data_IF_024775893552
#
_entry.id   IF_024775893552
#
_cell.length_a   1.000
_cell.length_b   1.000
_cell.length_c   1.000
_cell.angle_alpha   90.00
_cell.angle_beta   90.00
_cell.angle_gamma   90.00
#
_symmetry.space_group_name_H-M   'P 1'
#
loop_
_entity.id
_entity.type
_entity.pdbx_description
1 polymer ?
#
# COMPACT_ATOMS: atom_id res chain seq x y z
N UNK A 1 -7.35 5.31 -33.44
CA UNK A 1 -6.96 4.99 -32.37
C UNK A 1 -7.65 3.93 -31.58
N UNK A 2 -6.78 2.99 -31.09
CA UNK A 2 -8.05 2.24 -29.84
C UNK A 2 -7.38 3.02 -28.23
N UNK A 3 -8.87 3.04 -27.48
CA UNK A 3 -8.02 3.53 -25.86
C UNK A 3 -7.33 1.62 -25.43
N UNK A 4 -6.57 2.66 -24.47
CA UNK A 4 -5.55 1.58 -24.06
C UNK A 4 -5.62 1.74 -22.36
N UNK A 5 -5.87 0.71 -21.48
CA UNK A 5 -6.15 0.72 -20.73
C UNK A 5 -4.84 0.23 -19.66
N UNK A 6 -4.41 1.15 -18.80
CA UNK A 6 -3.42 0.65 -18.02
C UNK A 6 -3.99 -0.14 -16.40
N UNK A 7 -2.83 -0.91 -16.00
CA UNK A 7 -3.30 -1.17 -14.46
C UNK A 7 -1.94 -2.01 -14.22
N UNK A 8 -0.81 -1.50 -13.23
CA UNK A 8 0.81 -1.27 -13.19
C UNK A 8 1.46 -1.77 -14.46
N UNK A 9 2.16 -2.82 -14.46
CA UNK A 9 2.60 -2.72 -16.05
C UNK A 9 2.44 -3.29 -16.62
N UNK A 10 1.20 -3.58 -16.63
CA UNK A 10 0.01 -3.86 -18.31
C UNK A 10 -0.64 -3.33 -18.50
N UNK A 11 -0.81 -3.23 -20.52
CA UNK A 11 -1.52 -2.30 -21.02
C UNK A 11 -2.49 -2.91 -21.25
N UNK A 12 -3.57 -3.24 -20.92
CA UNK A 12 -4.71 -3.57 -21.91
C UNK A 12 -5.27 -2.87 -23.04
N UNK A 13 -5.69 -3.36 -24.18
CA UNK A 13 -6.70 -3.22 -25.06
C UNK A 13 -7.96 -3.50 -25.50
N UNK A 14 -8.59 -4.72 -24.23
CA UNK A 14 -9.92 -4.92 -23.83
C UNK A 14 -10.43 -4.32 -23.10
N UNK A 15 -11.78 -3.70 -22.86
CA UNK A 15 -12.15 -3.19 -21.66
C UNK A 15 -12.81 -3.82 -20.75
N UNK A 16 -13.19 -5.04 -21.49
CA UNK A 16 -13.57 -6.38 -20.65
C UNK A 16 -12.32 -7.43 -19.50
N UNK A 17 -11.72 -7.40 -20.70
CA UNK A 17 -10.57 -7.88 -20.03
C UNK A 17 -9.73 -6.76 -19.00
N UNK A 18 -9.86 -6.00 -18.74
CA UNK A 18 -9.22 -4.75 -18.00
C UNK A 18 -9.91 -4.72 -16.85
N UNK A 19 -11.54 -4.58 -16.96
CA UNK A 19 -12.20 -4.96 -15.90
C UNK A 19 -12.30 -6.14 -15.08
N UNK A 20 -11.80 -7.38 -16.03
CA UNK A 20 -11.85 -8.62 -14.62
C UNK A 20 -9.86 -8.39 -14.36
N UNK A 21 -9.32 -7.79 -14.56
CA UNK A 21 -7.52 -7.68 -13.79
C UNK A 21 -7.90 -6.70 -13.03
N UNK A 22 -8.74 -5.54 -13.23
CA UNK A 22 -9.13 -4.90 -11.67
C UNK A 22 -9.83 -5.59 -10.92
N UNK A 23 -10.96 -5.98 -11.20
CA UNK A 23 -11.56 -7.03 -10.01
C UNK A 23 -10.84 -8.04 -9.30
N UNK A 24 -9.86 -8.49 -9.99
CA UNK A 24 -8.84 -9.40 -9.70
C UNK A 24 -7.47 -8.55 -8.76
N UNK A 25 -7.92 -7.27 -8.54
CA UNK A 25 -5.93 -6.76 -8.51
C UNK A 25 -5.97 -7.15 -6.65
N UNK A 26 -4.95 -7.78 -6.34
CA UNK A 26 -4.57 -7.79 -5.31
C UNK A 26 -4.45 -6.74 -4.26
N UNK A 27 -4.26 -5.46 -5.28
CA UNK A 27 -3.73 -4.71 -4.01
C UNK A 27 -5.12 -3.74 -3.84
N UNK A 28 -6.42 -4.28 -4.06
CA UNK A 28 -7.37 -3.50 -3.84
C UNK A 28 -8.37 -3.52 -3.00
N UNK A 29 -7.73 -4.66 -1.83
CA UNK A 29 -8.28 -4.95 -0.60
C UNK A 29 -7.06 -3.99 0.44
N UNK A 30 -6.24 -2.78 -0.32
CA UNK A 30 -5.72 -2.22 0.74
C UNK A 30 -6.36 -0.69 0.33
N UNK A 31 -6.54 0.01 1.81
CA UNK A 31 -7.15 1.34 0.65
C UNK A 31 -5.99 2.50 1.15
N UNK A 32 -6.20 3.36 0.60
CA UNK A 32 -5.26 4.68 0.69
C UNK A 32 -4.34 4.88 2.11
N UNK A 33 -5.42 4.85 2.99
CA UNK A 33 -5.10 5.07 4.47
C UNK A 33 -4.04 4.43 5.61
N UNK A 34 -4.66 3.12 4.91
CA UNK A 34 -3.72 1.98 5.53
C UNK A 34 -2.40 1.86 4.78
N UNK A 35 -2.06 2.07 3.42
CA UNK A 35 -1.00 1.89 2.85
C UNK A 35 -0.22 3.42 3.59
N UNK A 36 -0.97 4.18 3.99
CA UNK A 36 -0.02 5.30 4.62
C UNK A 36 0.33 5.24 6.22
N UNK A 37 -0.48 4.64 6.34
CA UNK A 37 -0.44 3.77 8.05
C UNK A 37 0.97 3.13 8.34
N UNK A 38 0.82 1.87 7.51
CA UNK A 38 2.04 1.12 7.07
C UNK A 38 3.41 1.64 6.92
N UNK A 39 3.29 2.38 6.19
CA UNK A 39 4.48 3.04 5.53
C UNK A 39 4.18 4.52 6.03
N UNK A 40 4.21 4.77 7.48
CA UNK A 40 4.64 5.63 8.44
C UNK A 40 5.94 6.29 7.94
N UNK A 41 5.88 8.02 8.61
CA UNK A 41 7.30 8.72 8.51
C UNK A 41 8.07 8.25 9.41
N UNK A 42 9.36 7.75 8.56
CA UNK A 42 10.15 7.56 9.42
C UNK A 42 10.29 5.87 10.01
N UNK A 43 9.03 5.20 9.17
CA UNK A 43 9.15 3.85 9.01
C UNK A 43 10.77 3.41 8.29
N UNK A 44 11.55 2.50 8.67
CA UNK A 44 12.41 1.75 8.16
C UNK A 44 12.03 -0.09 8.14
N UNK A 45 12.58 -0.26 6.89
CA UNK A 45 12.56 -1.71 5.84
C UNK A 45 13.40 -1.86 4.92
N UNK A 46 13.94 -3.16 4.74
CA UNK A 46 14.51 -3.41 3.74
C UNK A 46 14.21 -3.77 2.34
N UNK A 47 14.87 -3.43 1.19
CA UNK A 47 13.83 -3.27 -0.17
C UNK A 47 15.79 -2.98 -1.18
N UNK A 48 15.18 -4.04 -2.21
CA UNK A 48 16.42 -4.45 -3.26
C UNK A 48 17.91 -4.36 -2.43
N UNK A 49 17.99 -4.82 -1.48
CA UNK A 49 19.02 -5.27 -1.03
C UNK A 49 20.01 -4.10 0.15
N UNK A 50 18.77 -2.48 0.19
CA UNK A 50 19.12 -1.75 0.95
C UNK A 50 17.98 -1.15 2.18
N UNK A 51 18.67 -0.51 3.10
CA UNK A 51 17.55 -0.43 4.40
C UNK A 51 16.83 1.21 3.57
N UNK A 52 15.54 1.23 3.73
CA UNK A 52 15.43 2.42 3.00
C UNK A 52 14.56 3.13 4.69
N UNK A 53 14.47 4.57 4.58
CA UNK A 53 13.30 5.14 5.60
C UNK A 53 12.60 5.91 4.52
N UNK A 54 10.89 6.08 5.23
CA UNK A 54 10.05 6.92 4.32
C UNK A 54 10.21 8.04 5.08
N UNK A 55 10.55 9.10 4.04
CA UNK A 55 10.10 10.84 3.97
C UNK A 55 9.45 11.38 4.08
N UNK A 56 8.56 11.05 3.19
CA UNK A 56 6.64 10.65 2.76
C UNK A 56 6.12 10.15 2.18
N UNK A 57 5.05 9.37 2.60
CA UNK A 57 4.34 9.17 2.70
C UNK A 57 3.00 9.13 1.83
N UNK A 58 2.80 10.22 1.55
CA UNK A 58 1.63 10.91 0.39
C UNK A 58 2.67 12.19 -0.65
N UNK A 59 3.05 11.52 -1.06
CA UNK A 59 3.96 12.54 -2.52
C UNK A 59 2.73 13.57 -3.18
N UNK A 60 3.17 14.71 -2.99
CA UNK A 60 1.97 15.30 -3.89
C UNK A 60 2.33 15.64 -5.10
N UNK A 61 3.39 15.58 -5.65
CA UNK A 61 4.50 16.01 -6.82
C UNK A 61 3.62 15.08 -8.16
N UNK A 62 3.03 16.16 -9.11
CA UNK A 62 2.50 15.36 -10.29
C UNK A 62 2.37 14.38 -10.93
N UNK A 63 3.64 13.53 -11.16
CA UNK A 63 3.90 12.19 -11.68
C UNK A 63 3.75 11.12 -10.07
N UNK A 64 3.88 11.69 -9.28
CA UNK A 64 4.30 10.63 -7.98
C UNK A 64 2.96 10.93 -7.18
N UNK A 65 1.86 11.24 -7.29
CA UNK A 65 1.22 11.49 -6.06
C UNK A 65 0.81 10.06 -5.78
N UNK A 66 0.45 10.02 -4.42
CA UNK A 66 0.76 8.72 -3.80
C UNK A 66 1.62 8.17 -3.77
N UNK A 67 2.77 8.21 -4.01
CA UNK A 67 4.09 7.50 -4.13
C UNK A 67 4.93 7.93 -2.76
N UNK A 68 5.82 6.84 -2.26
CA UNK A 68 6.56 7.49 -0.74
C UNK A 68 7.77 7.48 -1.26
N UNK A 69 8.15 8.65 -0.74
CA UNK A 69 9.26 9.27 -0.63
C UNK A 69 10.37 8.29 0.23
N UNK A 70 11.30 7.90 -0.24
CA UNK A 70 12.53 7.02 0.91
C UNK A 70 13.79 8.15 0.60
N UNK A 71 14.28 7.70 1.76
CA UNK A 71 16.09 8.01 1.88
C UNK A 71 16.38 6.37 2.00
N UNK A 72 17.40 6.49 0.92
CA UNK A 72 17.92 5.04 1.04
C UNK A 72 19.80 4.66 1.74
N UNK A 73 19.61 4.04 2.88
CA UNK A 73 21.22 4.08 3.17
C UNK A 73 21.98 3.33 2.35
N UNK A 74 23.18 3.71 2.50
CA UNK A 74 24.22 3.02 1.48
C UNK A 74 25.21 3.84 1.91
N UNK A 75 26.80 3.81 1.34
CA UNK A 75 28.24 4.20 1.20
C UNK A 75 28.00 5.82 1.25
N UNK A 76 26.70 5.82 0.30
CA UNK A 76 26.30 7.38 0.05
C UNK A 76 24.87 7.38 0.20
N UNK A 77 23.75 8.34 1.31
CA UNK A 77 22.49 8.24 1.05
C UNK A 77 21.85 8.67 -0.22
N UNK A 78 21.06 8.75 -0.65
CA UNK A 78 19.63 9.33 -1.61
C UNK A 78 18.60 9.38 -1.31
N UNK A 79 17.60 9.79 -2.01
CA UNK A 79 16.27 10.11 -1.87
C UNK A 79 16.05 9.47 -3.49
N UNK A 80 14.53 8.61 -3.28
CA UNK A 80 14.17 7.72 -4.48
C UNK A 80 12.23 8.02 -4.13
N UNK A 81 11.64 8.29 -5.05
CA UNK A 81 9.94 7.66 -5.07
C UNK A 81 9.88 6.71 -5.79
N UNK A 82 9.13 5.76 -4.93
CA UNK A 82 8.68 4.45 -5.47
C UNK A 82 7.16 4.04 -4.53
N UNK A 83 6.55 3.77 -5.33
CA UNK A 83 5.21 3.49 -5.67
C UNK A 83 5.08 2.37 -4.20
N UNK A 84 4.27 2.77 -3.67
CA UNK A 84 3.93 1.06 -2.12
C UNK A 84 3.80 -0.20 -2.76
N UNK A 85 3.06 -0.23 -4.31
CA UNK A 85 2.66 -1.45 -4.71
C UNK A 85 3.60 -2.38 -5.66
N UNK A 86 5.12 -1.71 -5.58
CA UNK A 86 6.14 -2.42 -5.95
C UNK A 86 7.48 -2.67 -4.90
N UNK A 87 7.07 -2.24 -4.12
CA UNK A 87 7.72 -2.45 -2.39
C UNK A 87 6.83 -3.85 -1.78
N UNK A 88 5.42 -3.70 -1.96
CA UNK A 88 4.79 -4.90 -1.64
C UNK A 88 4.27 -5.80 -2.39
N UNK A 89 4.80 -5.80 -3.75
CA UNK A 89 4.89 -6.87 -4.79
C UNK A 89 6.07 -7.35 -4.61
N UNK A 90 7.30 -6.70 -4.24
CA UNK A 90 8.90 -7.67 -4.45
C UNK A 90 9.10 -8.18 -3.42
N UNK A 91 8.54 -7.33 -2.21
CA UNK A 91 8.66 -7.75 -0.43
C UNK A 91 7.64 -8.85 0.16
N UNK A 92 7.45 -10.09 -0.24
CA UNK A 92 5.94 -10.47 0.32
C UNK A 92 5.88 -10.26 1.78
N UNK A 93 7.34 -10.40 2.63
CA UNK A 93 7.05 -10.29 4.12
C UNK A 93 6.29 -9.00 4.56
N UNK A 94 6.46 -7.47 4.02
CA UNK A 94 5.74 -6.49 4.26
C UNK A 94 4.67 -6.35 3.72
N UNK A 95 3.75 -7.28 2.45
CA UNK A 95 2.61 -7.40 2.28
C UNK A 95 2.31 -7.98 3.22
N UNK A 96 2.91 -9.20 4.04
CA UNK A 96 2.11 -10.57 4.95
C UNK A 96 2.00 -9.51 6.22
N UNK A 97 2.98 -8.75 6.70
CA UNK A 97 2.88 -7.94 7.64
C UNK A 97 1.27 -6.81 7.63
N UNK A 98 1.36 -6.49 6.46
CA UNK A 98 0.39 -5.33 6.33
C UNK A 98 -1.13 -6.40 6.10
N UNK A 99 -1.07 -7.49 5.90
CA UNK A 99 -1.92 -8.28 5.99
C UNK A 99 -2.15 -8.68 7.69
N UNK A 100 -1.75 -9.12 7.66
CA UNK A 100 -1.47 -9.22 9.64
C UNK A 100 -2.44 -8.08 10.03
N UNK A 101 -2.22 -6.65 10.13
CA UNK A 101 -2.16 -5.73 10.77
C UNK A 101 -3.98 -5.37 10.19
N UNK A 102 -4.24 -5.84 8.89
CA UNK A 102 -6.05 -5.87 8.18
C UNK A 102 -6.62 -6.78 9.70
N UNK A 103 -6.14 -8.43 10.10
CA UNK A 103 -6.47 -8.87 10.93
C UNK A 103 -7.03 -8.56 12.64
N UNK A 104 -5.75 -7.59 12.62
CA UNK A 104 -5.65 -7.16 13.96
C UNK A 104 -6.57 -6.03 14.03
N UNK A 105 -6.84 -5.19 13.26
CA UNK A 105 -7.78 -3.99 13.23
C UNK A 105 -9.43 -4.72 13.03
N UNK A 106 -9.53 -5.81 12.20
CA UNK A 106 -10.70 -6.30 12.39
C UNK A 106 -10.96 -7.14 13.48
N UNK A 107 -10.17 -7.71 14.59
CA UNK A 107 -10.54 -8.04 15.86
C UNK A 107 -10.86 -6.85 16.98
N UNK A 108 -10.15 -5.61 16.52
CA UNK A 108 -10.14 -4.70 17.42
C UNK A 108 -11.68 -4.31 17.68
N UNK A 109 -12.37 -3.84 15.87
CA UNK A 109 -13.30 -3.22 15.34
C UNK A 109 -14.49 -4.36 15.96
N UNK A 110 -14.00 -5.60 15.91
CA UNK A 110 -15.39 -6.77 16.31
C UNK A 110 -15.48 -6.14 17.74
N UNK A 111 -14.64 -6.21 18.25
CA UNK A 111 -14.53 -6.37 20.04
C UNK A 111 -15.65 -4.86 20.91
N UNK A 112 -14.81 -3.58 19.69
CA UNK A 112 -15.70 -2.48 19.89
C UNK A 112 -16.82 -2.42 19.73
N UNK A 113 -17.37 -3.05 18.68
CA UNK A 113 -18.88 -3.00 17.82
C UNK A 113 -19.77 -3.94 19.37
N UNK A 114 -19.12 -5.10 19.89
CA UNK A 114 -19.79 -5.79 20.50
C UNK A 114 -19.63 -5.17 21.75
N UNK A 115 -18.76 -4.10 22.31
CA UNK A 115 -18.91 -3.76 23.50
C UNK A 115 -19.81 -2.41 23.18
N UNK A 116 -20.17 -1.35 22.11
CA UNK A 116 -21.35 -0.59 21.87
C UNK A 116 -22.67 -1.31 22.19
N UNK A 117 -23.03 -2.60 21.45
CA UNK A 117 -23.91 -3.52 22.31
C UNK A 117 -24.55 -3.92 23.14
N UNK A 118 -23.20 -3.96 23.89
CA UNK A 118 -23.84 -4.36 25.31
C UNK A 118 -23.87 -3.21 26.47
N UNK A 119 -24.10 -1.73 25.83
CA UNK A 119 -24.32 -0.53 26.67
C UNK A 119 -25.49 -0.44 25.73
N UNK A 120 -26.34 -0.63 25.00
CA UNK A 120 -27.76 -0.57 24.69
C UNK A 120 -28.81 -1.79 24.92
N UNK A 121 -28.24 -2.54 26.25
CA UNK A 121 -29.59 -3.12 27.21
C UNK A 121 -29.14 -2.99 28.50
N UNK A 122 -28.58 -2.22 28.66
CA UNK A 122 -28.46 -1.68 30.90
C UNK A 122 -29.31 -0.67 30.42
#
# INVERSE_FOLDING_TARGET
>A
MATQYHLDEKIYTDRAEWKKAIANDWFKKYNQYMIKEFFYLGRKFEFEGHVHEVLNNDAEEDKMKGWLKLKVFGNKSYEVYIHPRKILRDKPELRNELDLSLEGKTIISNISENHEQMKLFL
#
